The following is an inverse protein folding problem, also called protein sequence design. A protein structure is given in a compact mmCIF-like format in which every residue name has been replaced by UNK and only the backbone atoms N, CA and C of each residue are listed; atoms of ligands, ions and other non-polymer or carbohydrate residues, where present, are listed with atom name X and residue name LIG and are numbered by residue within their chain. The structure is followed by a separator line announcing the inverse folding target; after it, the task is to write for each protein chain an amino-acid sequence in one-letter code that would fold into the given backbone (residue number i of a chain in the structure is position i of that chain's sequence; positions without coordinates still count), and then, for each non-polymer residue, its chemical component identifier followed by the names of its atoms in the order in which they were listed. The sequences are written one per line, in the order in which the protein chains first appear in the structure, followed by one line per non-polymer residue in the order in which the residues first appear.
data_IF_829520470098
#
_entry.id   IF_829520470098
#
_cell.length_a   1.000
_cell.length_b   1.000
_cell.length_c   1.000
_cell.angle_alpha   90.00
_cell.angle_beta   90.00
_cell.angle_gamma   90.00
#
_symmetry.space_group_name_H-M   'P 1'
#
loop_
_entity.id
_entity.type
_entity.pdbx_description
1 polymer ?
#
# COMPACT_ATOMS: atom_id res chain seq x y z
N UNK A 1 11.47 -13.67 6.44
CA UNK A 1 12.61 -12.20 4.79
C UNK A 1 13.14 -13.10 4.30
N UNK A 2 12.86 -13.44 2.77
CA UNK A 2 13.60 -14.01 1.66
C UNK A 2 15.04 -13.57 1.91
N UNK A 3 15.40 -14.86 1.93
CA UNK A 3 17.56 -14.41 1.64
C UNK A 3 17.46 -13.59 0.74
N UNK A 4 18.58 -12.26 0.78
CA UNK A 4 19.20 -11.74 -0.27
C UNK A 4 19.71 -12.46 -1.34
N UNK A 5 19.03 -11.74 -2.32
CA UNK A 5 19.06 -12.68 -3.84
C UNK A 5 18.18 -13.86 -4.35
N UNK A 6 17.34 -14.23 -3.59
CA UNK A 6 16.60 -14.96 -4.06
C UNK A 6 15.70 -14.33 -5.25
N UNK A 7 16.13 -15.06 -6.74
CA UNK A 7 14.59 -14.35 -7.26
C UNK A 7 13.45 -15.31 -7.21
N UNK A 8 12.61 -14.95 -6.96
CA UNK A 8 11.11 -15.12 -6.62
C UNK A 8 10.66 -15.71 -8.32
N UNK A 9 10.34 -16.97 -8.36
CA UNK A 9 9.82 -16.94 -9.97
C UNK A 9 8.11 -16.72 -9.09
N UNK A 10 7.80 -15.84 -9.93
CA UNK A 10 6.22 -15.51 -10.09
C UNK A 10 5.32 -15.90 -11.04
N UNK A 11 4.51 -17.17 -10.73
CA UNK A 11 3.74 -17.95 -11.27
C UNK A 11 1.93 -17.39 -12.04
N UNK A 12 1.73 -17.60 -12.86
CA UNK A 12 0.66 -16.85 -13.43
C UNK A 12 -0.92 -17.73 -12.38
N UNK A 13 -1.43 -16.93 -11.68
CA UNK A 13 -2.77 -17.25 -10.77
C UNK A 13 -2.47 -17.40 -9.50
N UNK A 14 -0.85 -17.41 -9.30
CA UNK A 14 -0.31 -17.54 -7.49
C UNK A 14 -0.87 -16.39 -6.63
N UNK A 15 -1.84 -16.73 -5.49
CA UNK A 15 -2.42 -15.78 -4.28
C UNK A 15 -0.58 -15.35 -3.70
N UNK A 16 -0.41 -14.43 -3.21
CA UNK A 16 0.69 -13.46 -2.35
C UNK A 16 0.38 -13.39 -1.51
N UNK A 17 1.13 -13.58 -0.31
CA UNK A 17 0.34 -13.01 1.20
C UNK A 17 1.90 -11.88 1.65
N UNK A 18 1.40 -10.27 1.43
CA UNK A 18 2.07 -9.26 1.81
C UNK A 18 2.03 -8.94 2.87
N UNK A 19 3.01 -8.73 3.84
CA UNK A 19 3.23 -8.40 5.19
C UNK A 19 4.13 -6.71 5.16
N UNK A 20 3.61 -6.18 5.69
CA UNK A 20 4.52 -5.22 5.86
C UNK A 20 4.96 -5.47 7.81
N UNK A 21 5.93 -5.52 7.58
CA UNK A 21 6.87 -5.49 8.61
C UNK A 21 7.28 -3.91 9.21
N UNK A 22 7.33 -3.23 10.22
CA UNK A 22 8.18 -2.06 10.46
C UNK A 22 9.85 -2.02 11.09
N UNK A 23 10.45 -1.37 10.80
CA UNK A 23 11.47 -1.65 11.12
C UNK A 23 12.10 -1.97 12.89
N UNK A 24 12.66 -2.76 13.06
CA UNK A 24 12.56 -3.17 14.79
C UNK A 24 11.18 -3.71 15.61
N UNK A 25 10.17 -3.85 14.06
CA UNK A 25 9.10 -4.71 14.17
C UNK A 25 8.05 -3.49 15.25
N UNK A 26 8.43 -2.44 14.74
CA UNK A 26 7.51 -1.25 15.35
C UNK A 26 5.78 -1.52 14.72
N UNK A 27 4.95 -0.98 15.59
CA UNK A 27 3.93 -0.63 14.54
C UNK A 27 4.01 0.17 13.28
N UNK A 28 3.91 -0.73 12.24
CA UNK A 28 4.18 0.68 10.98
C UNK A 28 2.84 1.56 10.85
N UNK A 29 1.49 1.21 10.99
CA UNK A 29 0.04 1.82 10.67
C UNK A 29 0.15 1.97 12.47
N UNK A 30 -0.43 3.38 13.04
CA UNK A 30 -0.40 3.66 14.37
C UNK A 30 -1.69 3.66 14.42
N UNK A 31 -2.45 4.67 13.76
CA UNK A 31 -3.66 5.13 12.83
C UNK A 31 -4.27 4.46 11.72
N UNK A 32 -5.54 4.76 11.70
CA UNK A 32 -7.10 4.47 11.04
C UNK A 32 -6.20 5.13 9.18
N UNK A 33 -5.80 6.39 9.61
CA UNK A 33 -5.78 7.57 8.70
C UNK A 33 -4.21 7.06 7.29
N UNK A 34 -3.39 6.92 8.73
CA UNK A 34 -2.70 6.00 7.87
C UNK A 34 -2.33 4.36 7.05
N UNK A 35 -3.71 4.07 7.30
CA UNK A 35 -3.59 2.33 6.79
C UNK A 35 -4.50 3.28 5.85
N UNK A 36 -5.20 4.35 5.51
CA UNK A 36 -6.04 4.42 4.26
C UNK A 36 -4.90 5.10 3.43
N UNK A 37 -4.54 5.72 3.71
CA UNK A 37 -2.97 6.50 3.35
C UNK A 37 -2.33 5.49 2.27
N UNK A 38 -1.81 4.42 2.66
CA UNK A 38 -1.13 3.12 2.17
C UNK A 38 -1.73 2.55 1.68
N UNK A 39 -3.46 2.33 1.52
CA UNK A 39 -4.26 1.43 0.20
C UNK A 39 -3.91 2.14 -0.69
N UNK A 40 -4.24 3.59 -0.95
CA UNK A 40 -4.57 4.87 -1.48
C UNK A 40 -3.24 4.83 -2.55
N UNK A 41 -1.90 4.60 -1.90
CA UNK A 41 -0.55 4.77 -2.91
C UNK A 41 -0.43 3.31 -3.11
N UNK A 42 -0.88 2.36 -2.67
CA UNK A 42 -0.74 0.91 -2.90
C UNK A 42 -1.48 0.48 -4.41
N UNK A 43 -3.19 1.02 -4.61
CA UNK A 43 -4.33 1.24 -5.75
C UNK A 43 -3.32 2.02 -7.03
N UNK A 44 -3.30 3.11 -6.35
CA UNK A 44 -2.24 4.22 -7.51
C UNK A 44 -0.96 3.16 -8.20
N UNK A 45 -0.31 2.89 -7.37
CA UNK A 45 0.90 1.99 -8.20
C UNK A 45 0.34 0.66 -8.96
N UNK A 46 -0.46 -0.09 -8.38
CA UNK A 46 -1.07 -1.54 -9.40
C UNK A 46 -1.91 -0.21 -10.34
N UNK A 47 -2.75 0.65 -10.89
CA UNK A 47 -3.33 1.10 -11.53
C UNK A 47 -2.42 1.41 -12.59
N UNK A 48 -2.17 1.59 -13.40
CA UNK A 48 -1.19 2.02 -14.94
C UNK A 48 -2.09 3.09 -15.06
N UNK A 49 -3.41 3.65 -15.26
CA UNK A 49 -4.41 4.31 -15.68
C UNK A 49 -4.32 5.63 -14.56
N UNK A 50 -3.44 5.88 -13.04
CA UNK A 50 -3.70 6.72 -12.24
C UNK A 50 -2.55 7.04 -11.72
N UNK A 51 -1.05 6.45 -12.29
CA UNK A 51 0.05 7.08 -12.53
C UNK A 51 0.45 8.69 -13.17
N UNK A 52 -0.58 9.40 -13.83
CA UNK A 52 0.38 10.59 -14.62
C UNK A 52 -0.70 11.82 -14.27
N UNK A 53 -2.24 11.72 -13.93
CA UNK A 53 -3.43 12.40 -13.67
C UNK A 53 -3.40 12.84 -12.69
N UNK A 54 -2.77 13.59 -11.71
CA UNK A 54 -3.10 14.24 -10.48
C UNK A 54 -4.89 14.27 -9.93
N UNK A 55 -5.66 14.60 -11.00
CA UNK A 55 -7.24 14.85 -10.70
C UNK A 55 -7.75 13.64 -10.52
N UNK A 56 -7.43 12.09 -10.81
CA UNK A 56 -8.00 10.96 -10.81
C UNK A 56 -7.65 10.73 -9.22
N UNK A 57 -7.14 11.04 -8.53
CA UNK A 57 -6.87 10.75 -6.91
C UNK A 57 -7.68 10.99 -6.13
N UNK A 58 -8.51 9.84 -5.76
CA UNK A 58 -9.45 10.10 -4.61
C UNK A 58 -8.85 10.66 -3.81
N UNK A 59 -9.59 11.63 -2.92
CA UNK A 59 -8.89 12.58 -1.57
C UNK A 59 -9.54 11.73 -0.81
N UNK A 60 -9.18 10.82 -0.23
CA UNK A 60 -9.28 9.89 0.91
C UNK A 60 -8.90 11.27 2.40
N UNK A 61 -9.81 12.23 2.11
CA UNK A 61 -9.70 12.95 3.18
C UNK A 61 -10.65 12.55 4.28
N UNK A 62 -10.17 12.10 5.43
CA UNK A 62 -10.19 11.82 7.16
C UNK A 62 -11.64 12.69 6.92
N UNK A 63 -12.83 11.59 6.91
CA UNK A 63 -13.85 12.41 7.08
C UNK A 63 -14.27 12.37 8.58
N UNK A 64 -13.13 13.14 9.70
CA UNK A 64 -13.29 13.02 11.01
C UNK A 64 -12.78 14.26 11.15
N UNK A 65 -13.41 15.58 10.32
CA UNK A 65 -13.07 17.05 11.12
C UNK A 65 -14.14 17.62 10.13
N UNK A 66 -15.55 17.37 10.64
CA UNK A 66 -17.17 18.41 10.64
C UNK A 66 -17.36 18.47 12.04
N UNK A 67 -16.95 19.69 12.61
CA UNK A 67 -17.58 19.69 14.10
C UNK A 67 -19.22 19.78 14.30
#
# INVERSE_FOLDING_TARGET
MPAKNSVKQFNEGGYYHLYNRGVEKRNTFLDQQDYTVFLAYLKKYLDPNLGSDPRKIPSYRCSLCVI
#
